data_IF_929285645128
#
_entry.id   IF_929285645128
#
_cell.length_a   1.000
_cell.length_b   1.000
_cell.length_c   1.000
_cell.angle_alpha   90.00
_cell.angle_beta   90.00
_cell.angle_gamma   90.00
#
_symmetry.space_group_name_H-M   'P 1'
#
loop_
_entity.id
_entity.type
_entity.pdbx_description
1 polymer ?
#
# COMPACT_ATOMS: atom_id res chain seq x y z
N UNK A 1 21.99 -18.64 -15.62
CA UNK A 1 21.16 -20.43 -14.77
C UNK A 1 21.67 -20.97 -13.97
N UNK A 2 22.79 -20.65 -13.46
CA UNK A 2 23.84 -21.40 -12.41
C UNK A 2 23.57 -20.43 -11.46
N UNK A 3 22.66 -19.53 -10.94
CA UNK A 3 21.72 -19.21 -9.72
C UNK A 3 20.78 -19.38 -10.01
N UNK A 4 20.11 -19.76 -10.49
CA UNK A 4 18.40 -20.33 -10.63
C UNK A 4 18.46 -21.82 -10.07
N UNK A 5 17.55 -21.99 -8.50
CA UNK A 5 17.82 -23.61 -7.70
C UNK A 5 16.19 -23.09 -6.85
N UNK A 6 15.90 -24.28 -6.69
CA UNK A 6 14.56 -24.50 -6.30
C UNK A 6 14.89 -23.64 -4.78
N UNK A 7 13.60 -23.54 -4.10
CA UNK A 7 13.39 -22.79 -2.52
C UNK A 7 12.82 -24.14 -2.28
N UNK A 8 12.67 -24.53 -1.25
CA UNK A 8 12.27 -25.25 -0.47
C UNK A 8 11.78 -24.47 0.63
N UNK A 9 10.60 -24.47 1.02
CA UNK A 9 10.05 -23.76 2.39
C UNK A 9 9.18 -24.80 2.97
N UNK A 10 9.33 -25.04 4.39
CA UNK A 10 8.63 -25.78 5.20
C UNK A 10 8.73 -24.99 6.18
N UNK A 11 7.58 -24.46 6.98
CA UNK A 11 7.21 -23.69 7.85
C UNK A 11 6.30 -24.23 8.52
N UNK A 12 6.07 -24.05 9.92
CA UNK A 12 4.74 -24.08 10.95
C UNK A 12 3.21 -24.28 10.21
N UNK A 13 3.11 -23.28 9.17
CA UNK A 13 1.57 -23.30 8.67
C UNK A 13 1.20 -23.36 7.17
N UNK A 14 2.98 -23.69 6.40
CA UNK A 14 2.82 -23.66 4.18
C UNK A 14 4.60 -24.45 4.38
N UNK A 15 3.54 -24.91 3.17
CA UNK A 15 4.90 -26.13 2.72
C UNK A 15 5.11 -25.55 1.25
N UNK A 16 5.85 -24.97 0.67
CA UNK A 16 6.21 -24.52 -0.81
C UNK A 16 7.54 -25.30 -1.33
N UNK A 17 7.38 -25.57 -2.19
CA UNK A 17 8.47 -26.16 -3.30
C UNK A 17 8.54 -25.21 -4.44
N UNK A 18 9.64 -24.83 -5.67
CA UNK A 18 9.31 -24.11 -6.53
C UNK A 18 10.63 -23.06 -6.67
N UNK A 19 10.72 -23.21 -8.03
CA UNK A 19 11.72 -21.97 -8.73
C UNK A 19 10.85 -20.64 -8.99
N UNK A 20 11.45 -19.66 -8.31
CA UNK A 20 11.08 -18.09 -9.16
C UNK A 20 11.34 -18.38 -10.24
N UNK A 21 10.28 -17.93 -11.17
CA UNK A 21 10.68 -18.08 -12.66
C UNK A 21 11.06 -16.85 -13.37
N UNK A 22 10.74 -15.77 -12.81
CA UNK A 22 10.72 -14.54 -13.02
C UNK A 22 12.46 -13.68 -12.80
N UNK A 23 12.69 -13.18 -14.13
CA UNK A 23 14.24 -12.32 -13.81
C UNK A 23 13.78 -11.43 -12.86
N UNK A 24 15.28 -11.32 -12.01
CA UNK A 24 14.98 -10.22 -10.78
C UNK A 24 15.07 -8.62 -11.54
N UNK A 25 14.79 -7.68 -10.34
CA UNK A 25 14.62 -6.34 -11.12
C UNK A 25 16.28 -5.90 -10.65
N UNK A 26 15.92 -4.87 -11.61
CA UNK A 26 17.86 -4.04 -11.32
C UNK A 26 18.65 -4.13 -10.05
N UNK A 27 16.91 -3.37 -8.79
CA UNK A 27 17.28 -3.50 -7.54
C UNK A 27 16.85 -4.59 -6.72
N UNK A 28 16.63 -6.21 -7.16
CA UNK A 28 16.53 -7.49 -7.18
C UNK A 28 15.13 -7.44 -6.63
N UNK A 29 14.81 -7.13 -5.61
CA UNK A 29 13.55 -6.63 -4.92
C UNK A 29 12.84 -6.14 -5.94
N UNK A 30 11.55 -6.44 -6.13
CA UNK A 30 10.53 -5.60 -6.66
C UNK A 30 10.13 -4.71 -5.70
N UNK A 31 9.81 -3.39 -5.79
CA UNK A 31 8.79 -2.21 -5.30
C UNK A 31 8.21 -2.64 -4.39
N UNK A 32 7.70 -3.13 -2.99
CA UNK A 32 6.71 -3.72 -2.09
C UNK A 32 5.46 -2.23 -1.86
N UNK A 33 4.88 -2.97 -2.40
CA UNK A 33 3.21 -1.90 -1.60
C UNK A 33 2.59 -2.58 -0.96
N UNK A 34 2.18 -2.18 -0.10
CA UNK A 34 1.30 -2.66 1.03
C UNK A 34 -0.49 -1.79 0.96
N UNK A 35 -0.78 -2.52 0.68
CA UNK A 35 -2.89 -1.92 1.36
C UNK A 35 -3.08 -2.16 2.73
N UNK A 36 -3.97 -1.39 3.56
CA UNK A 36 -3.99 -1.68 4.78
C UNK A 36 -3.94 -0.52 5.92
N UNK A 37 -5.12 -0.28 6.56
CA UNK A 37 -4.82 0.55 7.77
C UNK A 37 -5.15 0.06 8.97
N UNK A 38 -5.34 -1.21 9.08
CA UNK A 38 -5.38 -1.97 10.54
C UNK A 38 -3.70 -2.03 11.10
N UNK A 39 -4.26 -1.68 12.05
CA UNK A 39 -2.80 -1.60 13.42
C UNK A 39 -2.03 -2.40 13.12
N UNK A 40 -2.12 -3.67 12.54
CA UNK A 40 -1.27 -5.19 12.11
C UNK A 40 -0.58 -4.31 10.77
N UNK A 41 -1.51 -3.94 9.84
CA UNK A 41 -1.12 -4.12 8.32
C UNK A 41 -0.55 -2.83 8.28
N UNK A 42 -0.68 -1.50 9.48
CA UNK A 42 0.78 -0.71 8.98
C UNK A 42 2.21 -0.90 9.83
N UNK A 43 2.20 -1.72 11.21
CA UNK A 43 3.42 -2.43 11.24
C UNK A 43 4.22 -2.89 10.22
N UNK A 44 3.40 -3.97 9.78
CA UNK A 44 3.58 -4.80 8.80
C UNK A 44 4.63 -3.97 7.72
N UNK A 45 3.63 -2.91 6.84
CA UNK A 45 3.82 -1.82 6.02
C UNK A 45 5.23 -1.51 6.41
N UNK A 46 5.19 -1.09 7.23
CA UNK A 46 6.33 0.41 8.16
C UNK A 46 7.72 -0.36 8.36
N UNK A 47 7.43 -1.53 8.54
CA UNK A 47 8.80 -2.28 8.28
C UNK A 47 9.16 -2.78 6.93
N UNK A 48 8.52 -3.66 6.16
CA UNK A 48 8.50 -4.09 4.85
C UNK A 48 8.57 -3.22 3.67
N UNK A 49 7.34 -2.18 3.21
CA UNK A 49 7.06 -1.96 2.54
C UNK A 49 7.79 -0.75 1.92
N UNK A 50 8.31 -0.42 1.01
CA UNK A 50 8.53 0.90 0.31
C UNK A 50 7.07 2.21 0.13
N UNK A 51 5.75 1.60 -0.59
CA UNK A 51 4.63 2.00 -0.71
C UNK A 51 3.81 1.67 -0.08
N UNK A 52 2.81 2.39 0.69
CA UNK A 52 1.98 2.09 1.22
C UNK A 52 0.17 3.18 1.31
N UNK A 53 -0.52 2.09 0.32
CA UNK A 53 -1.85 2.86 0.23
C UNK A 53 -2.74 2.83 1.50
N UNK A 54 -3.13 3.88 1.42
CA UNK A 54 -4.35 4.51 2.48
C UNK A 54 -5.15 4.56 2.46
N UNK A 55 -6.71 4.96 2.82
CA UNK A 55 -7.97 5.26 2.54
C UNK A 55 -8.68 6.36 3.11
N UNK A 56 -8.96 6.92 2.87
CA UNK A 56 -9.79 8.33 3.87
C UNK A 56 -10.81 9.19 3.26
N UNK A 57 -11.92 9.76 3.42
CA UNK A 57 -12.78 10.24 3.36
C UNK A 57 -12.82 11.91 3.70
N UNK A 58 -11.80 12.14 4.31
CA UNK A 58 -11.73 13.46 5.37
C UNK A 58 -10.09 14.16 5.07
N UNK A 59 -9.03 15.16 4.41
CA UNK A 59 -7.85 15.57 5.01
C UNK A 59 -7.40 15.18 6.33
N UNK A 60 -8.15 15.30 7.42
CA UNK A 60 -7.65 15.34 9.08
C UNK A 60 -7.71 13.75 9.11
N UNK A 61 -7.98 12.72 8.72
CA UNK A 61 -8.16 11.84 9.34
C UNK A 61 -6.63 11.11 8.21
N UNK A 62 -6.57 11.66 6.84
CA UNK A 62 -5.72 10.77 5.91
C UNK A 62 -4.14 11.43 6.80
N UNK A 63 -4.20 12.82 6.72
CA UNK A 63 -2.94 13.04 7.97
C UNK A 63 -2.64 12.69 9.25
N UNK A 64 -3.54 11.84 10.08
CA UNK A 64 -3.69 11.29 11.46
C UNK A 64 -2.78 9.71 10.20
N UNK A 65 -3.12 9.01 9.52
CA UNK A 65 -2.64 8.16 8.98
C UNK A 65 -1.65 8.18 8.82
N UNK A 66 -1.27 9.22 7.71
CA UNK A 66 -0.08 9.68 7.60
C UNK A 66 1.68 9.88 8.79
N UNK A 67 0.72 10.90 9.22
CA UNK A 67 1.78 10.55 10.96
C UNK A 67 1.73 9.55 11.92
N UNK A 68 0.65 8.55 11.61
CA UNK A 68 1.07 7.64 12.43
C UNK A 68 2.15 6.63 11.51
N UNK A 69 1.80 6.30 10.72
CA UNK A 69 3.03 5.42 9.53
C UNK A 69 4.36 6.54 9.53
N UNK A 70 4.97 7.83 9.63
CA UNK A 70 5.63 7.98 9.63
C UNK A 70 6.47 7.50 10.94
N UNK A 71 5.72 7.86 12.14
CA UNK A 71 5.86 7.19 13.79
C UNK A 71 6.22 5.88 13.98
N UNK A 72 5.65 5.20 13.11
CA UNK A 72 5.77 3.82 13.14
C UNK A 72 7.09 3.02 12.30
N UNK A 73 7.55 3.94 11.44
CA UNK A 73 8.89 3.82 10.34
C UNK A 73 10.04 4.35 11.26
N UNK A 74 10.38 5.18 12.11
CA UNK A 74 11.16 5.34 13.09
C UNK A 74 11.42 4.46 13.68
N UNK A 75 9.72 3.98 14.80
CA UNK A 75 10.14 3.21 15.55
C UNK A 75 10.86 1.85 14.78
N UNK A 76 10.75 1.32 14.09
CA UNK A 76 11.28 0.81 13.12
C UNK A 76 12.33 0.85 12.49
N UNK A 77 13.27 2.05 13.24
CA UNK A 77 14.50 2.14 12.83
C UNK A 77 15.12 2.68 11.01
N UNK A 78 13.78 3.10 11.05
CA UNK A 78 13.80 3.83 9.24
C UNK A 78 13.33 4.91 9.65
N UNK A 79 13.65 5.95 8.05
CA UNK A 79 13.69 7.62 8.06
C UNK A 79 12.14 7.46 7.77
N UNK A 80 11.21 8.68 8.12
CA UNK A 80 10.11 8.79 7.95
C UNK A 80 9.50 9.16 6.51
N UNK A 81 10.63 9.40 5.87
CA UNK A 81 10.53 10.05 3.98
C UNK A 81 10.70 8.49 3.52
N UNK A 82 11.07 7.45 3.67
CA UNK A 82 11.48 5.98 2.92
C UNK A 82 10.51 5.37 2.56
N UNK A 83 8.99 5.66 3.07
CA UNK A 83 7.88 5.13 2.70
C UNK A 83 7.31 6.18 2.04
N UNK A 84 6.63 5.74 0.96
CA UNK A 84 5.59 6.88 -0.10
C UNK A 84 4.21 6.36 0.39
N UNK A 85 3.29 7.12 0.51
CA UNK A 85 1.96 7.04 1.10
C UNK A 85 0.95 7.13 -0.48
N UNK A 86 0.34 6.85 -0.54
CA UNK A 86 -0.64 6.95 -1.60
C UNK A 86 -2.07 7.05 -1.06
N UNK A 87 -2.74 8.04 -1.89
CA UNK A 87 -4.09 8.06 -0.78
C UNK A 87 -5.15 8.05 -2.66
N UNK A 88 -6.15 6.58 -2.32
CA UNK A 88 -7.26 6.71 -3.53
C UNK A 88 -7.78 7.75 -3.39
N UNK A 89 -8.41 8.20 -4.66
CA UNK A 89 -9.53 9.41 -4.40
C UNK A 89 -10.14 9.06 -5.68
N UNK A 90 -11.64 9.03 -5.22
CA UNK A 90 -12.54 9.01 -6.66
C UNK A 90 -13.15 10.68 -7.35
N UNK A 91 -12.58 10.74 -8.19
CA UNK A 91 -12.98 11.79 -9.52
C UNK A 91 -14.20 11.98 -10.12
N UNK A 92 -14.84 13.11 -9.42
CA UNK A 92 -16.76 12.95 -10.83
C UNK A 92 -16.37 14.26 -11.59
N UNK A 93 -16.00 14.10 -12.50
CA UNK A 93 -16.32 14.75 -13.41
C UNK A 93 -17.05 15.40 -14.23
N UNK A 94 -17.65 16.54 -14.82
CA UNK A 94 -18.52 17.00 -15.25
C UNK A 94 -18.19 18.70 -16.30
N UNK A 95 -19.04 19.20 -16.73
CA UNK A 95 -18.63 20.51 -17.64
C UNK A 95 -18.75 21.27 -16.56
N UNK A 96 -19.47 21.61 -15.36
CA UNK A 96 -19.14 22.69 -14.41
C UNK A 96 -19.05 21.85 -12.94
N UNK A 97 -18.78 22.51 -12.27
CA UNK A 97 -18.73 21.95 -10.53
C UNK A 97 -20.03 21.61 -10.40
N UNK A 98 -21.16 22.60 -10.17
CA UNK A 98 -22.23 22.19 -9.92
C UNK A 98 -22.70 20.71 -10.79
N UNK A 99 -22.89 20.69 -11.81
CA UNK A 99 -23.14 19.11 -12.43
C UNK A 99 -22.54 18.41 -11.84
N UNK A 100 -21.41 18.18 -11.29
CA UNK A 100 -20.39 17.12 -10.60
C UNK A 100 -20.82 17.40 -9.53
N UNK A 101 -21.32 17.82 -8.88
CA UNK A 101 -21.95 17.94 -7.51
C UNK A 101 -23.64 17.12 -7.77
N UNK A 102 -24.25 17.45 -8.59
CA UNK A 102 -25.24 16.99 -8.69
C UNK A 102 -24.68 15.74 -9.30
N UNK A 103 -24.09 14.87 -9.60
CA UNK A 103 -23.90 13.87 -10.09
C UNK A 103 -23.22 13.05 -9.08
N UNK A 104 -22.41 13.52 -8.51
CA UNK A 104 -21.92 12.79 -6.94
C UNK A 104 -23.17 12.33 -6.21
N UNK A 105 -23.92 13.41 -6.25
CA UNK A 105 -25.24 13.17 -5.33
C UNK A 105 -26.10 11.87 -5.75
N UNK A 106 -26.16 12.16 -6.96
CA UNK A 106 -27.00 10.87 -7.59
C UNK A 106 -26.24 9.18 -7.63
N UNK A 107 -25.05 9.52 -7.37
CA UNK A 107 -24.28 7.70 -6.95
C UNK A 107 -24.08 7.72 -5.96
N UNK A 108 -24.86 8.65 -4.71
CA UNK A 108 -24.52 8.22 -3.42
C UNK A 108 -25.84 7.88 -3.03
N UNK A 109 -26.80 7.54 -3.88
CA UNK A 109 -28.36 7.29 -3.87
C UNK A 109 -28.22 5.43 -3.94
N UNK A 110 -27.34 5.35 -4.64
CA UNK A 110 -27.10 3.84 -4.91
C UNK A 110 -25.85 3.17 -4.16
N UNK A 111 -25.09 3.58 -3.50
CA UNK A 111 -23.61 3.86 -2.69
C UNK A 111 -24.41 2.95 -0.96
#
# INVERSE_FOLDING_TARGET
PSKVHTIHHHGKYYQSEGVFQVSPSVQRTPTLFQAGASPKGMQFATRHAECVFIGGDKPEKIREQVKKIRTLAEQQGRSANDIKVFVGITVVVAETHDLAVQKLNEYRQYA
#
